data_IF_463259509020
#
_entry.id   IF_463259509020
#
_cell.length_a   1.000
_cell.length_b   1.000
_cell.length_c   1.000
_cell.angle_alpha   90.00
_cell.angle_beta   90.00
_cell.angle_gamma   90.00
#
_symmetry.space_group_name_H-M   'P 1'
#
loop_
_entity.id
_entity.type
_entity.pdbx_description
1 polymer ?
#
# COMPACT_ATOMS: atom_id res chain seq x y z
N UNK A 1 -24.67 -2.15 -0.36
CA UNK A 1 -23.28 -3.49 -0.97
C UNK A 1 -22.49 -2.14 -1.54
N UNK A 2 -21.61 -2.08 -0.70
CA UNK A 2 -19.93 -0.86 -1.40
C UNK A 2 -19.85 -1.22 -2.28
N UNK A 3 -20.01 -0.34 -3.55
CA UNK A 3 -19.20 -0.59 -5.09
C UNK A 3 -17.64 -0.24 -4.76
N UNK A 4 -17.53 -0.86 -6.00
CA UNK A 4 -15.64 -1.21 -6.19
C UNK A 4 -14.76 0.55 -6.12
N UNK A 5 -15.68 1.54 -6.77
CA UNK A 5 -14.60 2.53 -6.28
C UNK A 5 -15.21 3.43 -4.73
N UNK A 6 -16.33 3.12 -4.42
CA UNK A 6 -16.19 2.93 -2.94
C UNK A 6 -15.27 2.44 -1.88
N UNK A 7 -15.16 1.70 -2.19
CA UNK A 7 -13.88 0.98 -1.67
C UNK A 7 -12.78 1.15 -1.74
N UNK A 8 -12.51 1.75 -2.73
CA UNK A 8 -10.89 2.04 -3.07
C UNK A 8 -10.84 3.30 -1.81
N UNK A 9 -12.07 3.76 -2.66
CA UNK A 9 -11.86 5.51 -1.46
C UNK A 9 -11.37 5.16 -0.10
N UNK A 10 -12.96 4.08 0.27
CA UNK A 10 -12.97 4.15 2.01
C UNK A 10 -11.52 3.42 2.70
N UNK A 11 -10.89 2.48 1.73
CA UNK A 11 -9.43 2.24 1.87
C UNK A 11 -8.28 2.98 2.14
N UNK A 12 -8.36 3.74 1.37
CA UNK A 12 -7.16 5.43 1.12
C UNK A 12 -7.46 6.02 2.22
N UNK A 13 -8.58 6.30 2.25
CA UNK A 13 -9.17 7.24 3.57
C UNK A 13 -8.76 6.43 5.03
N UNK A 14 -8.76 5.24 5.14
CA UNK A 14 -8.35 4.40 6.13
C UNK A 14 -7.06 4.51 6.44
N UNK A 15 -6.35 4.36 5.00
CA UNK A 15 -4.40 4.01 4.97
C UNK A 15 -4.23 6.13 5.66
N UNK A 16 -4.74 6.80 5.10
CA UNK A 16 -4.21 8.26 5.54
C UNK A 16 -4.92 8.39 6.96
N UNK A 17 -5.42 7.99 7.28
CA UNK A 17 -6.19 8.51 9.12
C UNK A 17 -5.58 7.50 9.83
N UNK A 18 -4.92 6.31 9.46
CA UNK A 18 -3.75 5.78 10.09
C UNK A 18 -2.68 5.90 10.03
N UNK A 19 -2.20 7.07 9.13
CA UNK A 19 -0.67 7.27 8.84
C UNK A 19 -0.64 8.87 8.58
N UNK A 20 -1.92 9.45 9.60
CA UNK A 20 -1.97 10.71 9.59
C UNK A 20 -1.12 11.53 9.93
N UNK A 21 -0.08 12.71 9.24
CA UNK A 21 1.04 13.59 8.91
C UNK A 21 2.13 12.72 8.20
N UNK A 22 2.07 11.57 8.12
CA UNK A 22 3.34 10.90 7.52
C UNK A 22 3.22 11.03 5.76
N UNK A 23 4.15 11.21 5.31
CA UNK A 23 4.24 11.16 3.67
C UNK A 23 4.16 9.95 2.97
N UNK A 24 3.40 9.51 1.89
CA UNK A 24 3.97 8.77 1.08
C UNK A 24 3.88 8.92 -0.29
N UNK A 25 5.37 8.91 -0.84
CA UNK A 25 5.60 9.14 -2.41
C UNK A 25 5.12 8.01 -3.26
N UNK A 26 4.72 7.96 -4.42
CA UNK A 26 4.71 7.21 -4.89
C UNK A 26 3.30 6.50 -4.66
N UNK A 27 2.13 6.38 -3.78
CA UNK A 27 0.77 6.13 -3.11
C UNK A 27 -0.04 5.74 -4.07
N UNK A 28 0.23 4.64 -4.46
CA UNK A 28 -1.04 3.61 -5.47
C UNK A 28 -1.71 2.84 -5.15
N UNK A 29 -2.91 2.51 -6.19
CA UNK A 29 -3.67 1.44 -6.33
C UNK A 29 -2.86 0.43 -6.66
N UNK A 30 -2.62 -1.16 -6.14
CA UNK A 30 -1.83 -2.31 -6.44
C UNK A 30 -2.41 -3.46 -6.84
N UNK A 31 -3.38 -3.52 -6.11
CA UNK A 31 -4.51 -4.82 -6.34
C UNK A 31 -5.77 -4.30 -5.88
N UNK A 32 -7.37 -5.13 -6.24
CA UNK A 32 -7.93 -5.13 -6.02
C UNK A 32 -9.02 -6.70 -6.38
N UNK A 33 -9.68 -7.22 -5.26
CA UNK A 33 -10.14 -8.47 -5.14
C UNK A 33 -11.76 -8.18 -4.31
N UNK A 34 -12.69 -9.21 -4.82
CA UNK A 34 -13.59 -9.42 -3.78
C UNK A 34 -13.41 -10.38 -3.80
N UNK A 35 -13.60 -10.79 -2.14
CA UNK A 35 -13.55 -11.97 -1.73
C UNK A 35 -15.31 -12.04 -1.58
N UNK A 36 -16.22 -13.49 -2.43
CA UNK A 36 -17.37 -13.59 -2.04
C UNK A 36 -17.73 -14.01 -1.04
N UNK A 37 -16.93 -15.44 -0.67
CA UNK A 37 -17.35 -16.22 0.59
C UNK A 37 -16.96 -15.20 2.26
N UNK A 38 -16.43 -14.62 2.14
CA UNK A 38 -16.10 -13.53 2.98
C UNK A 38 -16.69 -12.29 3.70
N UNK A 39 -17.38 -11.78 1.96
CA UNK A 39 -18.37 -10.80 2.14
C UNK A 39 -17.34 -9.38 2.25
N UNK A 40 -15.92 -9.26 1.64
CA UNK A 40 -14.75 -8.83 1.94
C UNK A 40 -14.27 -8.01 0.45
N UNK A 41 -14.29 -6.34 0.69
CA UNK A 41 -13.16 -6.34 -0.16
C UNK A 41 -11.59 -6.25 0.11
N UNK A 42 -10.89 -6.66 -1.03
CA UNK A 42 -9.00 -6.83 -0.58
C UNK A 42 -8.74 -5.69 -1.31
N UNK A 43 -7.84 -4.85 -0.74
CA UNK A 43 -7.35 -3.81 -1.56
C UNK A 43 -5.93 -3.72 -1.26
N UNK A 44 -4.82 -3.67 -2.13
CA UNK A 44 -3.37 -3.21 -2.08
C UNK A 44 -3.49 -1.92 -2.27
N UNK A 45 -2.63 -1.40 -1.21
CA UNK A 45 -1.90 0.40 -1.33
C UNK A 45 -0.47 -0.20 -1.46
N UNK A 46 0.33 0.24 -2.57
CA UNK A 46 1.85 -0.05 -2.85
C UNK A 46 2.15 2.02 -2.73
N UNK A 47 2.90 1.91 -2.08
CA UNK A 47 3.88 3.31 -1.92
C UNK A 47 5.42 3.02 -1.25
N UNK A 48 6.11 4.32 -1.57
CA UNK A 48 7.54 4.52 -0.92
C UNK A 48 8.04 4.34 0.27
N UNK A 49 8.39 4.09 1.28
CA UNK A 49 8.85 4.33 2.79
C UNK A 49 9.63 5.41 2.46
N UNK A 50 10.05 6.17 3.48
CA UNK A 50 10.86 7.22 3.58
C UNK A 50 12.46 6.40 3.78
N UNK A 51 12.69 5.27 4.13
CA UNK A 51 14.18 4.73 4.25
C UNK A 51 14.27 4.59 2.69
N UNK A 52 15.28 5.46 2.81
CA UNK A 52 16.22 5.00 1.60
C UNK A 52 17.52 3.96 1.91
N UNK A 53 17.60 3.74 0.89
CA UNK A 53 18.71 2.44 1.02
C UNK A 53 19.70 2.70 -0.44
N UNK A 54 20.92 3.05 0.39
CA UNK A 54 22.19 3.51 -0.13
C UNK A 54 22.69 2.44 -1.00
N UNK A 55 22.66 2.13 -2.47
CA UNK A 55 23.40 1.11 -2.67
C UNK A 55 25.03 1.76 -3.57
N UNK A 56 25.96 0.86 -3.20
CA UNK A 56 27.42 1.40 -4.20
C UNK A 56 27.13 0.00 -4.87
N UNK A 57 27.46 0.59 -6.34
CA UNK A 57 27.37 -0.37 -7.24
C UNK A 57 28.67 0.07 -8.45
N UNK A 58 29.33 -0.97 -9.08
CA UNK A 58 30.32 -0.36 -9.81
C UNK A 58 31.40 -0.87 -9.36
N UNK A 59 32.61 -0.47 -9.81
CA UNK A 59 34.13 -0.63 -9.72
C UNK A 59 35.06 -0.02 -8.34
N UNK A 60 35.54 -0.77 -7.71
CA UNK A 60 36.55 0.23 -6.29
C UNK A 60 36.69 0.90 -6.82
N UNK A 61 37.26 1.53 -7.70
CA UNK A 61 37.60 3.12 -8.28
C UNK A 61 36.68 3.84 -8.53
N UNK A 62 35.37 3.69 -9.08
CA UNK A 62 34.73 4.46 -9.20
C UNK A 62 32.95 3.97 -8.93
N UNK A 63 33.25 3.78 -7.44
CA UNK A 63 31.57 4.03 -7.36
C UNK A 63 30.79 4.88 -7.37
N UNK A 64 29.66 4.31 -8.05
CA UNK A 64 27.76 4.84 -7.84
C UNK A 64 27.03 5.07 -6.76
N UNK A 65 27.05 5.78 -6.13
CA UNK A 65 25.52 5.91 -5.27
C UNK A 65 24.65 6.21 -6.07
N UNK A 66 23.64 4.65 -5.34
CA UNK A 66 22.19 4.73 -5.71
C UNK A 66 21.56 4.62 -4.72
N UNK A 67 20.52 5.97 -4.73
CA UNK A 67 19.70 5.83 -3.72
C UNK A 67 18.22 5.23 -4.39
N UNK A 68 17.72 4.48 -3.59
CA UNK A 68 16.76 3.13 -3.93
C UNK A 68 15.41 3.80 -2.94
N UNK A 69 14.34 4.09 -2.57
CA UNK A 69 13.07 3.90 -1.87
C UNK A 69 12.59 2.99 -1.78
N UNK A 70 12.56 1.94 -0.86
CA UNK A 70 12.10 0.77 -0.62
C UNK A 70 10.58 0.80 -0.92
N UNK A 71 9.97 0.11 -1.79
CA UNK A 71 8.64 -0.09 -2.15
C UNK A 71 7.95 -0.40 -0.97
N UNK A 72 6.85 -0.59 -0.66
CA UNK A 72 6.09 -1.13 0.69
C UNK A 72 4.46 -1.07 0.22
N UNK A 73 3.88 -2.28 0.96
CA UNK A 73 2.15 -2.81 0.38
C UNK A 73 1.42 -2.81 1.44
N UNK A 74 0.26 -1.91 1.34
CA UNK A 74 -0.90 -2.45 2.36
C UNK A 74 -1.64 -3.55 1.91
N UNK A 75 -1.89 -4.44 2.16
CA UNK A 75 -3.71 -4.65 2.41
C UNK A 75 -4.40 -4.97 2.87
N UNK A 76 -5.74 -3.87 2.43
CA UNK A 76 -6.70 -3.26 3.77
C UNK A 76 -7.64 -4.45 3.49
N UNK A 77 -8.50 -4.76 4.52
CA UNK A 77 -9.68 -5.65 4.19
C UNK A 77 -11.12 -4.97 4.69
N UNK A 78 -12.32 -4.76 3.98
CA UNK A 78 -13.25 -3.91 4.22
C UNK A 78 -14.58 -4.87 3.82
N UNK A 79 -15.62 -4.82 5.22
CA UNK A 79 -16.67 -5.50 4.67
C UNK A 79 -17.39 -4.81 3.41
N UNK A 80 -17.95 -5.66 2.30
CA UNK A 80 -18.89 -5.68 1.24
C UNK A 80 -19.81 -4.54 1.55
N UNK A 81 -20.91 -5.12 2.81
CA UNK A 81 -21.78 -4.46 2.72
C UNK A 81 -21.84 -2.93 2.81
N UNK A 82 -21.07 -2.63 3.81
CA UNK A 82 -20.47 -1.09 4.28
C UNK A 82 -19.64 -0.31 4.37
N UNK A 83 -18.78 -1.07 3.86
CA UNK A 83 -17.03 -0.99 3.90
C UNK A 83 -16.23 -0.68 5.31
N UNK A 84 -16.87 -1.42 6.61
CA UNK A 84 -16.39 -1.28 7.72
C UNK A 84 -15.20 -2.24 7.87
N UNK A 85 -14.32 -1.39 8.68
CA UNK A 85 -12.87 -2.37 8.59
C UNK A 85 -12.51 -3.35 9.45
N UNK A 86 -12.13 -4.30 8.48
CA UNK A 86 -11.69 -5.44 9.06
C UNK A 86 -10.05 -5.64 9.19
N UNK A 87 -9.39 -5.70 8.45
CA UNK A 87 -7.84 -6.27 8.49
C UNK A 87 -6.78 -5.02 8.26
N UNK A 88 -6.14 -5.00 8.66
CA UNK A 88 -4.88 -4.25 7.72
C UNK A 88 -3.34 -4.87 7.53
N UNK A 89 -2.87 -5.38 6.96
CA UNK A 89 -1.65 -6.27 6.78
C UNK A 89 -0.56 -5.66 5.65
N UNK A 90 0.67 -6.11 5.60
CA UNK A 90 1.34 -6.31 5.24
C UNK A 90 1.00 -7.18 4.44
N UNK A 91 1.62 -6.46 2.90
CA UNK A 91 1.56 -7.70 1.99
C UNK A 91 3.18 -7.58 0.69
N UNK A 92 3.39 -9.10 1.04
CA UNK A 92 4.64 -9.68 0.46
C UNK A 92 4.46 -9.72 -1.30
N UNK A 93 4.38 -9.49 -2.48
CA UNK A 93 4.74 -9.66 -3.70
C UNK A 93 5.81 -10.61 -3.72
#
# INVERSE_FOLDING_TARGET
MLDLKDAIKKAFEFFEQIYEGQKFPNKLLEEIEYDDSDDVWKIVIGFDSERVTTKTEGPHLFPTTVQENERKYKQIRLKGQDGSFVKMADQTL
#
